data_IF_930820010016
#
_entry.id   IF_930820010016
#
_cell.length_a   1.000
_cell.length_b   1.000
_cell.length_c   1.000
_cell.angle_alpha   90.00
_cell.angle_beta   90.00
_cell.angle_gamma   90.00
#
_symmetry.space_group_name_H-M   'P 1'
#
loop_
_entity.id
_entity.type
_entity.pdbx_description
1 polymer ?
#
# COMPACT_ATOMS: atom_id res chain seq x y z
N UNK A 1 -29.00 -8.92 -36.90
CA UNK A 1 -28.47 -7.70 -36.01
C UNK A 1 -27.89 -7.82 -34.65
N UNK A 2 -27.66 -9.26 -35.01
CA UNK A 2 -26.92 -9.95 -33.26
C UNK A 2 -25.40 -9.74 -33.58
N UNK A 3 -25.28 -10.23 -34.73
CA UNK A 3 -23.45 -10.11 -34.94
C UNK A 3 -22.73 -8.70 -34.50
N UNK A 4 -23.58 -7.62 -35.32
CA UNK A 4 -22.71 -6.65 -34.66
C UNK A 4 -22.96 -6.21 -33.29
N UNK A 5 -23.70 -6.67 -32.61
CA UNK A 5 -23.52 -6.62 -30.95
C UNK A 5 -22.68 -7.30 -30.42
N UNK A 6 -22.64 -8.51 -30.89
CA UNK A 6 -21.47 -9.48 -30.82
C UNK A 6 -20.15 -8.93 -30.88
N UNK A 7 -19.94 -8.31 -31.99
CA UNK A 7 -18.48 -7.62 -32.32
C UNK A 7 -18.26 -6.32 -31.49
N UNK A 8 -19.00 -5.70 -31.20
CA UNK A 8 -19.25 -4.34 -30.30
C UNK A 8 -18.77 -5.21 -28.80
N UNK A 9 -19.28 -6.14 -28.49
CA UNK A 9 -18.89 -6.52 -27.27
C UNK A 9 -17.66 -6.99 -26.92
N UNK A 10 -17.35 -8.13 -27.96
CA UNK A 10 -15.68 -8.14 -28.11
C UNK A 10 -14.96 -7.37 -28.10
N UNK A 11 -15.26 -6.11 -29.11
CA UNK A 11 -14.23 -4.99 -28.86
C UNK A 11 -14.39 -3.78 -27.61
N UNK A 12 -15.84 -3.73 -26.85
CA UNK A 12 -15.56 -3.33 -25.28
C UNK A 12 -14.48 -4.09 -24.41
N UNK A 13 -14.62 -5.34 -24.50
CA UNK A 13 -13.99 -6.31 -23.63
C UNK A 13 -12.57 -6.41 -23.68
N UNK A 14 -12.19 -6.29 -25.09
CA UNK A 14 -10.67 -5.74 -25.47
C UNK A 14 -10.03 -4.47 -24.74
N UNK A 15 -11.07 -3.25 -25.00
CA UNK A 15 -10.66 -1.90 -24.43
C UNK A 15 -11.18 -2.18 -22.81
N UNK A 16 -11.64 -2.77 -22.26
CA UNK A 16 -11.90 -2.88 -20.93
C UNK A 16 -10.06 -2.81 -20.28
N UNK A 17 -9.48 -4.19 -20.87
CA UNK A 17 -8.20 -4.96 -20.32
C UNK A 17 -7.52 -4.00 -21.00
N UNK A 18 -7.09 -3.47 -21.92
CA UNK A 18 -6.23 -2.32 -22.61
C UNK A 18 -5.73 -0.97 -21.37
N UNK A 19 -6.98 -0.84 -20.82
CA UNK A 19 -7.51 0.30 -19.83
C UNK A 19 -7.27 -0.46 -18.28
N UNK A 20 -7.52 -1.25 -18.17
CA UNK A 20 -6.36 -2.07 -17.25
C UNK A 20 -5.35 -2.02 -16.85
N UNK A 21 -4.80 -2.76 -17.73
CA UNK A 21 -3.44 -2.93 -17.64
C UNK A 21 -2.98 -1.54 -17.76
N UNK A 22 -3.14 -0.55 -18.25
CA UNK A 22 -2.16 0.71 -18.11
C UNK A 22 -2.53 1.94 -17.28
N UNK A 23 -3.59 1.29 -16.40
CA UNK A 23 -3.98 2.13 -15.24
C UNK A 23 -3.59 0.88 -13.81
N UNK A 24 -3.86 -0.37 -13.79
CA UNK A 24 -3.79 -1.35 -13.02
C UNK A 24 -5.06 -1.33 -12.11
N UNK A 25 -6.35 -0.40 -12.89
CA UNK A 25 -7.83 -0.34 -12.54
C UNK A 25 -8.77 -0.55 -13.10
N UNK A 26 -10.00 -0.37 -12.71
CA UNK A 26 -11.30 -1.11 -13.70
C UNK A 26 -11.29 0.03 -14.00
N UNK A 27 -11.07 0.54 -15.26
CA UNK A 27 -11.81 1.67 -16.03
C UNK A 27 -13.12 2.14 -15.57
N UNK A 28 -13.14 3.68 -15.87
CA UNK A 28 -14.43 4.55 -15.68
C UNK A 28 -14.96 4.22 -16.90
N UNK A 29 -16.78 4.32 -16.89
CA UNK A 29 -17.30 4.55 -18.27
C UNK A 29 -17.00 5.75 -19.25
N UNK A 30 -16.79 6.38 -18.62
CA UNK A 30 -16.09 7.66 -19.75
C UNK A 30 -14.95 7.19 -20.20
N UNK A 31 -13.74 6.99 -19.74
CA UNK A 31 -12.83 6.22 -19.97
C UNK A 31 -12.84 5.12 -21.12
N UNK A 32 -13.87 4.53 -21.23
CA UNK A 32 -14.36 3.55 -22.05
C UNK A 32 -14.71 4.27 -22.98
N UNK A 33 -15.71 5.17 -22.84
CA UNK A 33 -16.53 5.64 -23.97
C UNK A 33 -15.45 6.82 -24.87
N UNK A 34 -14.28 7.05 -24.40
CA UNK A 34 -13.39 7.88 -25.11
C UNK A 34 -12.79 7.10 -25.78
N UNK A 35 -12.11 5.96 -25.35
CA UNK A 35 -11.73 5.10 -26.27
C UNK A 35 -11.97 4.82 -27.26
N UNK A 36 -13.78 4.55 -27.12
CA UNK A 36 -14.31 3.78 -28.37
C UNK A 36 -14.66 4.85 -28.87
N UNK A 37 -13.88 6.56 -28.97
CA UNK A 37 -14.41 7.36 -29.58
C UNK A 37 -16.18 7.82 -29.70
N UNK A 38 -17.06 7.72 -28.61
CA UNK A 38 -17.90 8.09 -28.06
C UNK A 38 -18.12 8.84 -26.86
N UNK A 39 -19.54 9.33 -27.89
CA UNK A 39 -20.01 10.53 -26.30
C UNK A 39 -20.44 9.45 -25.38
N UNK A 40 -20.37 10.09 -24.09
CA UNK A 40 -20.54 9.30 -23.13
C UNK A 40 -22.11 9.09 -22.77
N UNK A 41 -23.12 9.72 -23.16
CA UNK A 41 -24.60 10.22 -23.42
C UNK A 41 -24.50 8.80 -24.40
N UNK A 42 -24.47 8.74 -25.32
CA UNK A 42 -24.46 7.96 -26.66
C UNK A 42 -23.82 6.07 -26.10
N UNK A 43 -23.14 6.08 -25.48
CA UNK A 43 -22.19 5.15 -24.64
C UNK A 43 -23.89 4.68 -23.84
N UNK A 44 -23.06 5.33 -22.59
CA UNK A 44 -24.44 4.93 -22.10
C UNK A 44 -25.55 4.23 -22.55
N UNK A 45 -26.36 5.10 -23.28
CA UNK A 45 -28.14 4.30 -24.33
C UNK A 45 -27.29 3.54 -25.33
N UNK A 46 -26.42 3.32 -25.70
CA UNK A 46 -26.12 2.11 -26.43
C UNK A 46 -25.72 0.46 -26.08
N UNK A 47 -24.89 0.94 -24.93
CA UNK A 47 -24.27 -0.40 -24.06
C UNK A 47 -24.72 -0.30 -22.79
N UNK A 48 -26.37 -0.18 -21.94
CA UNK A 48 -26.42 -0.19 -21.07
C UNK A 48 -25.92 -1.58 -19.91
N UNK A 49 -25.74 -2.85 -20.40
CA UNK A 49 -25.22 -3.54 -19.82
C UNK A 49 -23.80 -3.28 -19.39
N UNK A 50 -22.91 -3.07 -19.96
CA UNK A 50 -21.88 -3.12 -19.83
C UNK A 50 -21.60 -1.77 -18.56
N UNK A 51 -22.43 -0.76 -19.10
CA UNK A 51 -22.38 0.42 -17.80
C UNK A 51 -23.02 -0.34 -16.31
N UNK A 52 -23.71 -1.11 -16.38
CA UNK A 52 -24.32 -1.70 -15.48
C UNK A 52 -23.19 -2.68 -14.76
N UNK A 53 -22.14 -3.35 -15.76
CA UNK A 53 -21.64 -4.49 -15.01
C UNK A 53 -20.07 -3.61 -14.45
N UNK A 54 -19.89 -2.11 -15.03
CA UNK A 54 -18.58 -1.60 -14.88
C UNK A 54 -19.45 -0.91 -13.37
N UNK A 55 -20.09 -0.32 -13.32
CA UNK A 55 -20.90 0.38 -12.04
C UNK A 55 -20.75 -0.56 -11.12
N UNK A 56 -21.24 -2.38 -11.22
CA UNK A 56 -21.36 -3.40 -10.46
C UNK A 56 -19.66 -3.64 -9.89
N UNK A 57 -19.01 -3.45 -10.70
CA UNK A 57 -17.38 -3.56 -10.46
C UNK A 57 -16.67 -2.76 -9.85
N UNK A 58 -17.01 -1.08 -9.78
CA UNK A 58 -16.43 -0.19 -9.51
C UNK A 58 -17.53 0.28 -8.08
N UNK A 59 -18.47 -0.69 -7.75
CA UNK A 59 -19.10 -0.75 -6.31
C UNK A 59 -18.02 -1.34 -6.00
N UNK A 60 -17.76 -0.97 -4.85
CA UNK A 60 -16.89 -1.72 -3.66
C UNK A 60 -18.03 -2.71 -3.45
N UNK A 61 -17.54 -3.78 -2.99
CA UNK A 61 -18.14 -4.79 -1.50
C UNK A 61 -18.04 -4.05 -0.87
N UNK A 62 -19.02 -3.10 -0.95
CA UNK A 62 -19.33 -1.77 0.86
C UNK A 62 -19.92 -3.12 1.37
N UNK A 63 -18.64 -3.84 2.11
CA UNK A 63 -19.17 -3.51 3.66
C UNK A 63 -19.22 -2.36 4.32
N UNK A 64 -20.08 -2.52 4.65
CA UNK A 64 -20.49 -1.02 5.80
C UNK A 64 -19.97 -0.57 6.72
N UNK A 65 -18.21 -0.46 6.15
CA UNK A 65 -17.21 0.42 7.15
C UNK A 65 -17.55 2.30 6.97
N UNK A 66 -18.48 2.57 7.80
CA UNK A 66 -19.10 4.21 8.05
C UNK A 66 -16.97 4.84 7.58
N UNK A 67 -17.17 5.63 6.62
CA UNK A 67 -16.01 6.34 6.39
C UNK A 67 -15.21 7.07 7.51
N UNK A 68 -16.08 7.21 8.41
CA UNK A 68 -15.75 7.97 9.97
C UNK A 68 -14.48 7.01 10.45
N UNK A 69 -14.94 5.77 10.58
CA UNK A 69 -14.22 5.04 11.15
C UNK A 69 -12.81 4.27 10.29
N UNK A 70 -12.89 4.49 9.27
CA UNK A 70 -11.57 3.92 8.68
C UNK A 70 -10.52 5.01 8.34
N UNK A 71 -11.01 6.76 8.78
CA UNK A 71 -9.60 7.89 8.70
C UNK A 71 -9.39 7.65 9.74
N UNK A 72 -10.23 7.29 11.06
CA UNK A 72 -9.37 7.50 12.71
C UNK A 72 -8.60 6.38 12.88
N UNK A 73 -8.76 5.37 12.36
CA UNK A 73 -8.02 4.18 12.83
C UNK A 73 -7.26 3.89 11.81
N UNK A 74 -6.44 4.91 10.66
CA UNK A 74 -5.16 4.85 10.07
C UNK A 74 -4.55 6.25 10.75
N UNK A 75 -5.48 7.10 11.36
CA UNK A 75 -4.37 8.23 12.11
C UNK A 75 -3.94 7.45 13.25
N UNK A 76 -4.90 6.63 14.02
CA UNK A 76 -4.33 6.07 15.55
C UNK A 76 -3.11 5.42 15.00
N UNK A 77 -3.13 4.37 13.05
CA UNK A 77 -1.98 3.55 13.29
C UNK A 77 -0.78 4.26 12.96
N UNK A 78 -1.05 5.52 12.40
CA UNK A 78 -0.30 6.50 11.66
C UNK A 78 0.99 7.19 13.45
N UNK A 79 -0.15 7.54 13.83
CA UNK A 79 0.05 7.70 15.54
C UNK A 79 0.95 6.87 16.27
N UNK A 80 0.55 5.75 16.57
CA UNK A 80 1.27 4.33 16.88
C UNK A 80 3.02 4.19 15.85
N UNK A 81 2.52 4.29 15.42
CA UNK A 81 3.56 3.97 14.17
C UNK A 81 5.19 5.19 14.68
N UNK A 82 4.57 6.47 14.65
CA UNK A 82 5.60 7.38 15.21
C UNK A 82 5.76 7.24 16.67
N UNK A 83 5.33 6.51 17.60
CA UNK A 83 5.33 6.80 18.85
C UNK A 83 6.08 5.45 18.73
N UNK A 84 6.24 4.23 18.13
CA UNK A 84 7.10 3.43 17.89
C UNK A 84 8.67 3.33 17.48
N UNK A 85 8.46 4.24 16.69
CA UNK A 85 9.71 4.76 16.04
C UNK A 85 10.61 5.38 16.66
N UNK A 86 9.72 6.18 17.87
CA UNK A 86 10.84 7.28 19.21
C UNK A 86 11.19 6.10 20.15
N UNK A 87 10.31 5.61 20.38
CA UNK A 87 10.82 4.21 21.17
C UNK A 87 11.80 3.63 20.74
N UNK A 88 12.02 2.95 19.69
CA UNK A 88 13.13 2.64 19.47
C UNK A 88 14.19 3.08 18.99
N UNK A 89 14.46 4.59 18.94
CA UNK A 89 15.18 5.45 18.73
C UNK A 89 16.08 5.70 20.20
N UNK A 90 15.00 5.78 21.19
CA UNK A 90 15.62 5.63 22.54
C UNK A 90 15.72 4.12 22.99
N UNK A 91 15.72 3.41 22.79
CA UNK A 91 16.04 2.14 23.10
C UNK A 91 17.17 1.79 22.55
N UNK A 92 17.99 2.55 21.24
CA UNK A 92 19.10 2.37 20.70
C UNK A 92 19.82 3.46 21.47
N UNK A 93 19.62 4.08 21.64
CA UNK A 93 20.55 5.53 22.16
C UNK A 93 21.00 4.70 23.64
N UNK A 94 19.83 4.03 24.48
CA UNK A 94 19.97 3.61 25.68
C UNK A 94 20.91 2.38 25.83
N UNK A 95 21.15 1.61 24.65
CA UNK A 95 21.67 0.42 24.54
C UNK A 95 23.37 0.84 24.14
N UNK A 96 23.59 1.93 23.62
CA UNK A 96 24.56 2.48 23.17
C UNK A 96 25.59 3.03 24.47
N UNK A 97 24.94 3.76 25.09
CA UNK A 97 25.31 4.08 26.07
C UNK A 97 25.56 3.10 27.42
N UNK A 98 24.53 2.43 27.63
CA UNK A 98 25.13 1.21 28.10
C UNK A 98 26.26 0.53 28.01
N UNK A 99 26.88 0.11 26.49
CA UNK A 99 27.71 -0.40 25.64
C UNK A 99 28.81 0.32 26.35
N UNK A 100 28.92 1.77 26.12
CA UNK A 100 29.99 2.34 26.22
C UNK A 100 30.68 2.15 27.78
N UNK A 101 29.47 2.64 28.84
CA UNK A 101 29.66 2.74 29.84
C UNK A 101 29.98 1.04 30.45
N UNK A 102 29.16 -0.20 30.27
CA UNK A 102 29.56 -1.29 30.44
C UNK A 102 31.46 -1.69 30.41
N UNK A 103 31.67 -1.29 28.69
CA UNK A 103 33.00 -1.20 28.54
C UNK A 103 34.28 0.04 28.95
N UNK A 104 33.89 0.66 29.90
CA UNK A 104 34.35 1.61 30.76
C UNK A 104 34.78 0.83 32.28
N UNK A 105 33.29 0.20 32.77
CA UNK A 105 33.44 -0.38 33.73
C UNK A 105 34.52 -1.49 33.57
N UNK A 106 34.35 -2.13 32.78
CA UNK A 106 35.44 -3.58 32.20
C UNK A 106 36.83 -2.98 32.58
N UNK A 107 37.11 -1.88 32.06
CA UNK A 107 38.33 -1.34 32.07
C UNK A 107 38.93 -1.11 33.38
N UNK A 108 38.15 -0.54 33.95
CA UNK A 108 38.18 0.30 35.42
C UNK A 108 38.73 -1.18 36.27
N UNK A 109 37.75 -2.22 35.95
CA UNK A 109 38.20 -3.56 36.67
C UNK A 109 39.30 -4.34 36.48
N UNK A 110 39.87 -4.16 35.26
CA UNK A 110 41.06 -4.33 34.82
C UNK A 110 41.92 -4.00 35.07
N UNK A 111 41.95 -2.55 35.05
CA UNK A 111 43.23 -1.67 36.01
C UNK A 111 43.30 -1.89 37.53
N UNK A 112 42.02 -2.00 38.45
CA UNK A 112 42.21 -2.37 39.59
C UNK A 112 42.61 -3.73 39.81
N UNK A 113 42.51 -4.74 39.27
CA UNK A 113 42.54 -6.34 39.56
C UNK A 113 44.22 -6.85 39.27
N UNK A 114 44.36 -5.96 38.17
CA UNK A 114 46.38 -5.95 37.89
C UNK A 114 46.31 -7.65 37.08
N UNK A 115 45.16 -7.88 36.51
CA UNK A 115 45.23 -8.91 35.68
C UNK A 115 45.62 -8.68 34.44
N UNK A 116 46.61 -9.21 33.83
CA UNK A 116 47.84 -9.13 32.96
C UNK A 116 47.23 -10.17 31.66
N UNK A 117 46.27 -9.53 30.86
CA UNK A 117 45.83 -10.58 29.85
C UNK A 117 47.42 -11.46 29.06
N UNK A 118 47.75 -12.47 29.21
CA UNK A 118 48.74 -12.97 28.44
C UNK A 118 47.84 -13.21 26.78
N UNK A 119 47.89 -12.94 26.23
CA UNK A 119 48.06 -12.71 24.63
C UNK A 119 48.44 -13.96 24.10
N UNK A 120 47.20 -15.14 24.13
CA UNK A 120 47.63 -16.18 23.44
C UNK A 120 48.13 -15.87 21.67
N UNK A 121 48.69 -15.90 21.28
CA UNK A 121 49.00 -15.79 19.70
C UNK A 121 48.78 -17.40 19.22
N UNK A 122 47.68 -17.11 18.32
CA UNK A 122 47.54 -18.06 17.05
C UNK A 122 48.55 -17.98 15.68
#
# INVERSE_FOLDING_TARGET
MTKKRDEDTIAIDAAIEHLQDASGRTPSVLALARHMGLANTTFRRRYPHTVNRLKRSTSPVTDHVAPHRCSDEVTQIRQRNRDLTTDLELAVASIQRLSIDNRSLLRRVEELSNVTHLRTTD
#
